data_IF_291216091024
#
_entry.id   IF_291216091024
#
_cell.length_a   1.000
_cell.length_b   1.000
_cell.length_c   1.000
_cell.angle_alpha   90.00
_cell.angle_beta   90.00
_cell.angle_gamma   90.00
#
_symmetry.space_group_name_H-M   'P 1'
#
loop_
_entity.id
_entity.type
_entity.pdbx_description
1 polymer ?
#
# COMPACT_ATOMS: atom_id res chain seq x y z
N UNK A 1 -16.33 -9.89 1.13
CA UNK A 1 -15.23 -9.80 1.21
C UNK A 1 -14.54 -8.78 2.54
N UNK A 2 -15.50 -7.85 3.05
CA UNK A 2 -15.12 -7.24 3.94
C UNK A 2 -14.97 -7.87 5.46
N UNK A 3 -15.86 -8.65 5.94
CA UNK A 3 -16.58 -9.86 6.84
C UNK A 3 -15.10 -10.75 6.81
N UNK A 4 -14.73 -10.92 5.99
CA UNK A 4 -13.23 -12.07 6.13
C UNK A 4 -12.40 -10.82 6.55
N UNK A 5 -12.05 -9.88 5.82
CA UNK A 5 -11.07 -9.22 6.17
C UNK A 5 -10.90 -8.39 8.11
N UNK A 6 -12.38 -8.27 8.07
CA UNK A 6 -12.25 -8.09 9.61
C UNK A 6 -11.96 -8.85 10.75
N UNK A 7 -12.56 -10.03 10.76
CA UNK A 7 -12.13 -11.56 11.27
C UNK A 7 -11.09 -11.45 11.15
N UNK A 8 -10.19 -11.90 9.80
CA UNK A 8 -8.43 -11.95 10.12
C UNK A 8 -7.90 -10.89 10.46
N UNK A 9 -7.95 -9.85 10.26
CA UNK A 9 -7.27 -9.11 9.93
C UNK A 9 -7.21 -7.93 11.35
N UNK A 10 -8.72 -7.42 12.08
CA UNK A 10 -8.86 -6.69 12.66
C UNK A 10 -8.90 -7.39 14.10
N UNK A 11 -9.82 -8.56 14.21
CA UNK A 11 -9.87 -9.66 14.93
C UNK A 11 -8.81 -10.78 14.96
N UNK A 12 -8.21 -10.48 14.35
CA UNK A 12 -7.07 -11.69 14.18
C UNK A 12 -7.64 -13.19 14.44
N UNK A 13 -8.81 -13.41 14.12
CA UNK A 13 -9.36 -15.01 14.16
C UNK A 13 -8.64 -15.77 13.45
N UNK A 14 -8.26 -17.36 13.57
CA UNK A 14 -7.59 -17.83 12.33
C UNK A 14 -8.34 -18.12 11.15
N UNK A 15 -8.34 -19.07 10.25
CA UNK A 15 -8.73 -19.47 8.87
C UNK A 15 -9.97 -20.72 9.63
N UNK A 16 -9.88 -21.15 10.06
CA UNK A 16 -10.85 -22.00 11.22
C UNK A 16 -11.92 -21.31 11.61
N UNK A 17 -11.62 -20.85 12.64
CA UNK A 17 -12.44 -19.91 13.03
C UNK A 17 -13.59 -19.45 12.39
N UNK A 18 -12.43 -18.21 11.17
CA UNK A 18 -13.30 -17.75 10.74
C UNK A 18 -13.75 -18.55 9.43
N UNK A 19 -13.52 -19.62 8.95
CA UNK A 19 -14.89 -20.11 8.34
C UNK A 19 -16.12 -21.00 8.79
N UNK A 20 -15.81 -21.73 10.45
CA UNK A 20 -16.82 -21.71 10.64
C UNK A 20 -17.88 -20.61 11.31
N UNK A 21 -17.53 -19.25 11.57
CA UNK A 21 -18.48 -18.14 11.61
C UNK A 21 -19.27 -17.63 10.86
N UNK A 22 -18.52 -17.69 9.32
CA UNK A 22 -19.27 -17.41 8.20
C UNK A 22 -19.68 -18.80 7.30
N UNK A 23 -19.72 -19.87 7.43
CA UNK A 23 -19.81 -21.09 7.24
C UNK A 23 -19.52 -21.33 5.85
N UNK A 24 -18.32 -21.57 5.88
CA UNK A 24 -17.24 -21.41 4.53
C UNK A 24 -16.55 -22.13 4.28
N UNK A 25 -16.10 -23.10 3.75
CA UNK A 25 -14.82 -23.62 3.31
C UNK A 25 -13.43 -22.98 3.83
N UNK A 26 -12.53 -23.24 4.39
CA UNK A 26 -11.55 -23.23 4.77
C UNK A 26 -10.66 -22.14 3.66
N UNK A 27 -10.43 -22.88 2.84
CA UNK A 27 -9.66 -22.81 1.59
C UNK A 27 -10.70 -21.15 0.41
N UNK A 28 -12.19 -21.32 1.12
CA UNK A 28 -12.74 -20.07 0.45
C UNK A 28 -12.39 -18.54 1.38
N UNK A 29 -11.32 -18.62 2.54
CA UNK A 29 -11.57 -17.63 4.02
C UNK A 29 -10.16 -17.23 3.15
N UNK A 30 -9.07 -18.02 2.88
CA UNK A 30 -8.07 -17.80 2.15
C UNK A 30 -8.49 -16.94 1.13
N UNK A 31 -8.90 -16.95 -0.34
CA UNK A 31 -9.23 -16.73 -1.47
C UNK A 31 -9.70 -15.30 -1.28
N UNK A 32 -10.77 -15.27 -0.35
CA UNK A 32 -11.71 -14.43 0.01
C UNK A 32 -10.42 -13.28 0.67
N UNK A 33 -9.55 -13.44 1.46
CA UNK A 33 -8.44 -12.44 2.01
C UNK A 33 -8.03 -12.23 1.23
N UNK A 34 -7.05 -13.06 0.49
CA UNK A 34 -6.42 -12.30 -0.75
C UNK A 34 -7.04 -11.80 -1.35
N UNK A 35 -8.28 -11.29 -1.86
CA UNK A 35 -9.35 -10.41 -2.88
C UNK A 35 -9.53 -9.42 -1.78
N UNK A 36 -9.96 -9.41 -0.65
CA UNK A 36 -9.73 -8.34 -0.07
C UNK A 36 -8.69 -7.65 0.46
N UNK A 37 -7.64 -8.17 0.82
CA UNK A 37 -6.38 -6.92 0.62
C UNK A 37 -6.04 -6.15 -0.58
N UNK A 38 -6.52 -6.70 -1.54
CA UNK A 38 -5.98 -6.22 -3.06
C UNK A 38 -7.03 -5.04 -3.04
N UNK A 39 -8.30 -4.75 -2.49
CA UNK A 39 -9.12 -4.53 -2.64
C UNK A 39 -9.11 -3.08 -1.85
N UNK A 40 -9.15 -3.16 -0.51
CA UNK A 40 -8.86 -2.35 0.25
C UNK A 40 -7.34 -1.64 0.09
N UNK A 41 -6.39 -1.80 -0.30
CA UNK A 41 -4.91 -1.66 -0.92
C UNK A 41 -5.14 -0.32 -2.41
N UNK A 42 -6.46 -1.23 -3.06
CA UNK A 42 -6.34 0.09 -4.22
C UNK A 42 -7.33 0.76 -3.67
N UNK A 43 -7.90 0.94 -2.89
CA UNK A 43 -9.21 2.13 -2.33
C UNK A 43 -8.16 2.69 -1.20
N UNK A 44 -6.89 2.47 -1.13
CA UNK A 44 -6.22 3.52 -0.05
C UNK A 44 -5.89 4.06 -1.36
N UNK A 45 -4.80 3.24 -2.28
CA UNK A 45 -4.05 4.04 -3.49
C UNK A 45 -4.99 4.93 -4.39
N UNK A 46 -6.17 5.06 -4.03
CA UNK A 46 -7.01 5.65 -5.14
C UNK A 46 -7.67 7.16 -4.08
N UNK A 47 -7.32 7.02 -2.61
CA UNK A 47 -7.84 8.13 -1.63
C UNK A 47 -6.53 8.77 -1.38
N UNK A 48 -5.55 7.99 -1.29
CA UNK A 48 -3.71 8.63 -0.77
C UNK A 48 -2.44 8.17 -1.57
N UNK A 49 -2.98 8.03 -2.63
CA UNK A 49 -1.71 8.20 -3.71
C UNK A 49 -1.58 9.25 -4.15
N UNK A 50 -2.32 10.02 -4.63
CA UNK A 50 -1.89 11.82 -5.14
C UNK A 50 -1.08 12.37 -3.30
N UNK A 51 -1.47 12.18 -2.55
CA UNK A 51 -1.35 12.47 -1.11
C UNK A 51 0.05 12.01 -1.11
N UNK A 52 0.43 10.70 -1.36
CA UNK A 52 1.98 10.14 -0.52
C UNK A 52 2.88 10.57 -1.79
N UNK A 53 2.42 10.73 -2.98
CA UNK A 53 3.69 11.45 -3.92
C UNK A 53 3.66 13.12 -4.08
N UNK A 54 2.87 13.62 -2.73
CA UNK A 54 2.79 15.26 -2.58
C UNK A 54 3.80 14.63 -1.45
N UNK A 55 3.57 14.15 -0.42
CA UNK A 55 4.45 13.81 0.84
C UNK A 55 5.65 13.63 0.77
N UNK A 56 5.95 12.61 0.00
CA UNK A 56 7.48 12.23 -0.47
C UNK A 56 7.63 12.56 -1.78
N UNK A 57 7.73 13.95 -2.16
CA UNK A 57 7.91 13.78 -3.56
C UNK A 57 9.52 13.05 -3.68
N UNK A 58 9.04 12.43 -4.99
CA UNK A 58 10.26 11.88 -5.47
C UNK A 58 11.59 13.07 -5.54
N UNK A 59 12.68 12.81 -5.32
CA UNK A 59 13.79 13.66 -4.64
C UNK A 59 14.42 14.72 -5.85
N UNK A 60 13.57 14.48 -7.67
CA UNK A 60 14.19 14.80 -8.01
C UNK A 60 14.64 16.40 -8.11
N UNK A 61 13.84 17.21 -7.83
CA UNK A 61 13.65 18.73 -7.47
C UNK A 61 15.16 19.09 -6.72
N UNK A 62 15.15 18.26 -5.66
CA UNK A 62 16.42 18.26 -4.75
C UNK A 62 17.75 17.93 -5.42
N UNK A 63 17.52 17.18 -5.65
CA UNK A 63 18.20 16.35 -6.65
C UNK A 63 19.14 17.09 -7.71
N UNK A 64 17.68 17.71 -8.38
CA UNK A 64 18.49 18.28 -9.51
C UNK A 64 19.03 19.49 -9.10
N UNK A 65 18.47 20.53 -7.59
CA UNK A 65 19.52 21.65 -7.14
C UNK A 65 20.42 21.48 -6.84
N UNK A 66 20.79 19.97 -6.12
CA UNK A 66 21.90 19.70 -5.64
C UNK A 66 22.83 19.82 -6.52
N UNK A 67 22.87 18.48 -7.48
CA UNK A 67 23.40 18.61 -9.00
C UNK A 67 23.73 19.89 -9.67
N UNK A 68 23.01 20.61 -9.53
CA UNK A 68 23.27 21.78 -10.16
C UNK A 68 24.39 22.88 -9.43
N UNK A 69 24.41 22.86 -7.92
CA UNK A 69 25.03 23.42 -7.31
C UNK A 69 26.49 22.82 -7.40
N UNK A 70 26.47 21.61 -6.98
CA UNK A 70 27.68 20.81 -7.31
C UNK A 70 28.34 21.30 -8.76
N UNK A 71 27.71 21.03 -10.08
CA UNK A 71 28.49 21.37 -11.16
C UNK A 71 28.93 22.77 -11.25
N UNK A 72 28.21 23.74 -10.87
CA UNK A 72 29.01 24.86 -11.31
C UNK A 72 29.79 25.32 -9.75
N UNK A 73 29.95 24.59 -8.68
CA UNK A 73 31.28 24.26 -7.85
C UNK A 73 32.31 24.14 -8.79
N UNK A 74 31.83 22.45 -9.42
CA UNK A 74 33.41 21.63 -10.01
C UNK A 74 33.84 22.85 -11.51
N UNK A 75 32.84 23.71 -11.61
CA UNK A 75 33.60 24.75 -13.16
C UNK A 75 32.46 23.99 -14.40
N UNK A 76 31.82 22.86 -14.34
CA UNK A 76 31.13 22.24 -15.17
C UNK A 76 29.98 23.72 -15.07
N UNK A 77 30.05 24.55 -16.32
CA UNK A 77 28.82 25.37 -16.77
C UNK A 77 28.45 24.96 -18.10
N UNK A 78 27.62 24.53 -18.81
CA UNK A 78 26.65 24.80 -20.07
C UNK A 78 26.20 26.37 -19.91
#
# INVERSE_FOLDING_TARGET
>A
YRTVFVARVIEGLSIEETAELLDVRPETVKSRLHRARALVRKALDDQIGPVLLNAFPFAGRRCERLTAALMQRLGFTD
#
